data_IF_782700013937
#
_entry.id   IF_782700013937
#
_cell.length_a   1.000
_cell.length_b   1.000
_cell.length_c   1.000
_cell.angle_alpha   90.00
_cell.angle_beta   90.00
_cell.angle_gamma   90.00
#
_symmetry.space_group_name_H-M   'P 1'
#
loop_
_entity.id
_entity.type
_entity.pdbx_description
1 polymer ?
#
# COMPACT_ATOMS: atom_id res chain seq x y z
N UNK A 1 -4.74 -13.10 -25.63
CA UNK A 1 -5.42 -13.73 -24.88
C UNK A 1 -6.72 -14.14 -25.42
N UNK A 2 -7.21 -15.62 -24.88
CA UNK A 2 -8.09 -16.13 -25.80
C UNK A 2 -9.72 -15.52 -24.19
N UNK A 3 -10.59 -14.78 -25.11
CA UNK A 3 -11.57 -14.06 -24.48
C UNK A 3 -12.74 -15.18 -23.46
N UNK A 4 -12.93 -15.29 -22.08
CA UNK A 4 -13.36 -15.37 -21.65
C UNK A 4 -15.05 -15.52 -22.19
N UNK A 5 -16.21 -17.01 -22.37
CA UNK A 5 -17.35 -17.12 -23.02
C UNK A 5 -18.44 -17.72 -22.07
N UNK A 6 -19.54 -16.52 -21.84
CA UNK A 6 -20.54 -17.31 -21.34
C UNK A 6 -21.04 -18.38 -22.19
N UNK A 7 -22.24 -19.72 -21.44
CA UNK A 7 -22.75 -20.44 -22.36
C UNK A 7 -23.36 -20.00 -23.37
N UNK A 8 -24.12 -18.38 -23.15
CA UNK A 8 -24.90 -18.39 -24.62
C UNK A 8 -23.71 -17.84 -25.43
N UNK A 9 -22.12 -18.00 -25.22
CA UNK A 9 -21.46 -17.27 -26.49
C UNK A 9 -20.94 -15.87 -26.51
N UNK A 10 -21.57 -15.12 -25.12
CA UNK A 10 -21.19 -13.77 -24.44
C UNK A 10 -19.78 -13.50 -24.33
N UNK A 11 -18.64 -12.56 -24.91
CA UNK A 11 -17.68 -12.76 -23.92
C UNK A 11 -17.62 -11.88 -23.10
N UNK A 12 -16.96 -12.08 -21.87
CA UNK A 12 -16.82 -11.42 -20.87
C UNK A 12 -15.25 -11.09 -20.22
N UNK A 13 -15.72 -10.27 -19.64
CA UNK A 13 -13.91 -10.06 -19.04
C UNK A 13 -14.37 -9.90 -17.26
N UNK A 14 -13.40 -10.79 -16.75
CA UNK A 14 -13.22 -10.09 -15.11
C UNK A 14 -11.92 -9.29 -14.79
N UNK A 15 -11.65 -9.09 -13.81
CA UNK A 15 -10.57 -8.31 -12.98
C UNK A 15 -9.47 -8.42 -13.60
N UNK A 16 -8.77 -10.04 -13.73
CA UNK A 16 -7.57 -10.43 -13.97
C UNK A 16 -7.47 -10.22 -15.42
N UNK A 17 -8.12 -9.77 -16.21
CA UNK A 17 -8.33 -9.98 -18.06
C UNK A 17 -7.98 -8.72 -18.20
N UNK A 18 -8.57 -7.74 -17.23
CA UNK A 18 -8.38 -6.04 -17.19
C UNK A 18 -6.43 -6.01 -16.78
N UNK A 19 -6.38 -6.04 -15.93
CA UNK A 19 -5.00 -6.46 -14.98
C UNK A 19 -4.24 -6.95 -16.38
N UNK A 20 -4.21 -7.99 -16.64
CA UNK A 20 -3.35 -8.59 -17.69
C UNK A 20 -3.35 -7.34 -19.40
N UNK A 21 -4.76 -6.80 -19.24
CA UNK A 21 -4.50 -5.75 -20.61
C UNK A 21 -4.19 -4.53 -20.51
N UNK A 22 -3.97 -4.58 -18.96
CA UNK A 22 -3.15 -2.75 -18.43
C UNK A 22 -1.37 -3.09 -18.32
N UNK A 23 -1.05 -4.13 -18.65
CA UNK A 23 0.45 -4.83 -18.31
C UNK A 23 0.48 -5.66 -17.54
N UNK A 24 -0.91 -6.41 -17.00
CA UNK A 24 -0.42 -7.15 -15.80
C UNK A 24 0.47 -6.75 -14.45
N UNK A 25 -0.06 -8.26 -13.47
CA UNK A 25 0.82 -7.92 -12.30
C UNK A 25 2.33 -8.03 -12.44
N UNK A 26 3.00 -7.12 -11.79
CA UNK A 26 4.20 -6.94 -12.19
C UNK A 26 5.09 -8.31 -11.34
N UNK A 27 5.77 -8.92 -12.09
CA UNK A 27 6.47 -9.93 -11.46
C UNK A 27 7.14 -10.13 -10.47
N UNK A 28 8.06 -8.68 -9.99
CA UNK A 28 8.58 -8.18 -8.65
C UNK A 28 6.78 -7.36 -8.04
N UNK A 29 6.56 -7.40 -6.87
CA UNK A 29 5.86 -6.66 -6.05
C UNK A 29 6.74 -6.47 -4.83
N UNK A 30 6.50 -4.66 -4.53
CA UNK A 30 7.29 -3.98 -3.49
C UNK A 30 7.35 -4.21 -2.09
N UNK A 31 8.20 -4.12 -0.94
CA UNK A 31 7.57 -4.04 0.51
C UNK A 31 7.70 -2.57 0.53
N UNK A 32 6.66 -1.98 1.25
CA UNK A 32 6.89 -0.77 0.90
C UNK A 32 6.75 -0.36 2.37
N UNK A 33 7.46 1.21 3.22
CA UNK A 33 7.17 1.21 4.54
C UNK A 33 6.95 2.57 3.98
N UNK A 34 5.69 2.90 5.26
CA UNK A 34 4.78 4.17 5.28
C UNK A 34 4.79 4.78 6.60
N UNK A 35 5.66 6.15 6.74
CA UNK A 35 6.10 6.89 7.95
C UNK A 35 5.24 8.49 7.47
N UNK A 36 4.55 9.11 8.58
CA UNK A 36 3.71 10.02 8.68
C UNK A 36 3.96 10.91 10.00
N UNK A 37 3.91 12.51 9.63
CA UNK A 37 3.63 12.88 10.76
C UNK A 37 2.85 13.82 10.27
N UNK A 38 1.75 14.99 11.58
CA UNK A 38 0.48 15.68 11.06
C UNK A 38 1.65 17.11 10.69
N UNK A 39 2.15 17.65 10.79
CA UNK A 39 3.07 18.89 11.07
C UNK A 39 4.26 19.01 10.15
N UNK A 40 4.70 19.86 9.93
CA UNK A 40 5.86 20.33 9.85
C UNK A 40 7.11 20.31 11.40
N UNK A 41 6.46 21.28 11.92
CA UNK A 41 7.00 21.06 12.92
C UNK A 41 7.72 19.51 13.77
N UNK A 42 6.78 18.34 13.40
CA UNK A 42 7.07 16.99 14.18
C UNK A 42 7.91 16.32 13.20
N UNK A 43 9.51 17.03 12.33
CA UNK A 43 9.78 16.02 11.63
C UNK A 43 11.15 15.84 12.11
N UNK A 44 11.25 16.01 13.49
CA UNK A 44 12.49 14.87 14.47
C UNK A 44 11.51 13.72 14.94
N UNK A 45 10.57 13.41 15.50
CA UNK A 45 9.45 12.82 15.02
C UNK A 45 9.71 11.58 13.95
N UNK A 46 9.52 12.23 13.00
CA UNK A 46 9.10 11.59 11.60
C UNK A 46 10.49 10.18 11.22
N UNK A 47 11.66 11.67 11.62
CA UNK A 47 12.97 10.79 11.77
C UNK A 47 13.03 9.71 12.54
N UNK A 48 12.48 10.09 13.76
CA UNK A 48 12.50 8.51 15.32
C UNK A 48 11.60 7.69 14.81
N UNK A 49 10.70 7.68 14.28
CA UNK A 49 9.49 6.90 13.49
C UNK A 49 10.06 5.55 12.32
N UNK A 50 10.85 6.38 11.48
CA UNK A 50 12.12 5.66 10.49
C UNK A 50 12.57 5.34 10.92
N UNK A 51 13.63 5.54 11.87
CA UNK A 51 14.87 4.67 12.37
C UNK A 51 14.01 3.49 13.77
N UNK A 52 12.76 3.80 13.93
CA UNK A 52 12.69 2.53 14.62
C UNK A 52 11.71 1.23 13.99
N UNK A 53 11.31 1.88 12.99
CA UNK A 53 10.73 1.09 11.44
C UNK A 53 12.12 0.37 10.78
N UNK A 54 13.15 0.82 10.74
CA UNK A 54 14.37 0.51 10.13
C UNK A 54 14.71 -0.79 11.41
N UNK A 55 14.75 -0.57 12.28
CA UNK A 55 15.81 -1.24 13.43
C UNK A 55 14.70 -2.54 13.15
N UNK A 56 13.15 -2.36 13.40
CA UNK A 56 12.00 -3.74 13.21
C UNK A 56 12.41 -4.45 12.08
N UNK A 57 12.37 -3.24 10.40
CA UNK A 57 12.45 -4.28 9.40
C UNK A 57 13.73 -5.24 9.37
N UNK A 58 14.98 -4.70 10.12
CA UNK A 58 16.42 -5.20 10.10
C UNK A 58 16.30 -6.57 11.14
N UNK A 59 15.78 -6.57 12.24
CA UNK A 59 15.36 -7.72 13.13
C UNK A 59 14.35 -8.97 12.66
N UNK A 60 13.22 -8.06 12.20
CA UNK A 60 12.42 -9.07 11.05
C UNK A 60 13.01 -9.88 9.60
N UNK A 61 14.31 -9.68 9.54
CA UNK A 61 15.29 -10.06 8.16
C UNK A 61 14.17 -9.40 6.91
N UNK A 62 12.98 -8.04 7.32
CA UNK A 62 12.38 -8.01 5.60
C UNK A 62 13.55 -6.88 4.92
N UNK A 63 13.47 -7.16 3.96
CA UNK A 63 14.26 -6.41 2.77
C UNK A 63 13.03 -5.39 2.47
N UNK A 64 13.30 -4.05 2.92
CA UNK A 64 12.12 -3.04 2.15
C UNK A 64 12.85 -2.58 1.18
N UNK A 65 12.02 -2.34 -0.04
CA UNK A 65 12.33 -2.02 -1.47
C UNK A 65 12.02 -0.23 -1.25
N UNK A 66 11.40 0.10 -0.42
CA UNK A 66 10.84 1.49 -0.80
C UNK A 66 10.84 2.43 0.77
N UNK A 67 10.73 3.80 1.39
CA UNK A 67 10.61 4.40 2.10
C UNK A 67 9.38 5.38 1.96
N UNK A 68 8.57 5.67 2.33
CA UNK A 68 7.43 6.34 2.01
C UNK A 68 7.47 7.45 2.87
N UNK A 69 7.83 8.75 3.45
CA UNK A 69 7.89 9.89 3.97
C UNK A 69 6.77 11.06 4.18
N UNK A 70 5.76 11.25 4.78
CA UNK A 70 4.87 12.33 4.04
C UNK A 70 4.22 12.76 5.48
N UNK A 71 4.29 14.29 5.02
CA UNK A 71 4.08 15.57 6.10
C UNK A 71 2.14 15.75 5.86
N UNK A 72 1.59 15.37 6.60
CA UNK A 72 -0.10 15.99 6.35
C UNK A 72 -0.91 14.98 7.53
N UNK A 73 -1.97 15.63 7.54
CA UNK A 73 -3.08 15.47 8.87
C UNK A 73 -3.61 14.12 8.19
N UNK A 74 -3.86 12.86 8.98
CA UNK A 74 -4.16 11.65 9.10
C UNK A 74 -5.53 11.44 8.53
N UNK A 75 -6.46 12.83 8.55
CA UNK A 75 -7.83 12.96 8.28
C UNK A 75 -7.75 13.52 6.48
N UNK A 76 -6.82 14.01 5.93
CA UNK A 76 -6.46 14.41 4.71
C UNK A 76 -6.29 12.99 4.12
N UNK A 77 -7.21 12.33 3.20
CA UNK A 77 -7.24 11.19 2.19
C UNK A 77 -6.50 11.93 0.59
N UNK A 78 -6.56 13.00 0.86
CA UNK A 78 -6.19 13.90 -0.75
C UNK A 78 -4.08 13.93 -0.65
N UNK A 79 -4.12 13.50 0.27
CA UNK A 79 -2.17 13.56 0.76
C UNK A 79 -1.68 12.84 -0.24
N UNK A 80 -0.51 13.18 -1.59
CA UNK A 80 -0.18 12.82 -2.53
C UNK A 80 0.69 11.40 -2.80
N UNK A 81 1.09 11.09 -1.28
CA UNK A 81 2.39 9.91 -1.42
C UNK A 81 0.88 8.53 -0.97
N UNK A 82 0.49 8.95 0.20
CA UNK A 82 -0.92 8.81 0.46
C UNK A 82 -1.82 8.31 -1.02
N UNK A 83 -1.91 9.10 -2.17
CA UNK A 83 -2.87 8.72 -3.20
C UNK A 83 -2.36 7.98 -4.33
N UNK A 84 -0.83 8.29 -4.17
CA UNK A 84 0.63 7.39 -5.20
C UNK A 84 0.57 6.02 -4.45
N UNK A 85 0.50 5.82 -2.87
CA UNK A 85 0.35 4.32 -2.30
C UNK A 85 -0.67 3.18 -2.71
N UNK A 86 -2.18 4.19 -2.78
CA UNK A 86 -3.41 3.59 -2.89
C UNK A 86 -3.06 2.92 -4.58
N UNK A 87 -3.10 4.36 -5.37
CA UNK A 87 -2.91 3.69 -6.64
C UNK A 87 -2.28 2.54 -6.81
N UNK A 88 -0.93 2.29 -6.62
CA UNK A 88 0.17 1.14 -6.76
C UNK A 88 -0.15 -0.06 -5.96
N UNK A 89 -1.26 0.31 -4.75
CA UNK A 89 -1.77 -1.37 -4.79
C UNK A 89 -2.82 -1.84 -5.12
N UNK A 90 -3.61 -0.98 -5.76
CA UNK A 90 -4.79 -0.90 -6.37
C UNK A 90 -4.34 -1.66 -8.02
N UNK A 91 -3.06 -1.37 -8.72
CA UNK A 91 -2.15 -1.88 -9.78
C UNK A 91 -2.02 -3.27 -9.56
N UNK A 92 -1.72 -3.68 -7.50
CA UNK A 92 -0.59 -4.81 -7.67
C UNK A 92 0.74 -4.75 -7.40
N UNK A 93 1.18 -3.58 -7.10
CA UNK A 93 2.69 -3.67 -7.75
C UNK A 93 2.99 -3.78 -5.58
N UNK A 94 2.23 -3.63 -4.90
CA UNK A 94 2.88 -3.42 -3.65
C UNK A 94 2.33 -4.68 -3.20
N UNK A 95 2.78 -5.95 -2.53
CA UNK A 95 2.89 -6.80 -1.73
C UNK A 95 2.76 -6.72 -0.32
N UNK A 96 3.30 -5.97 0.17
CA UNK A 96 3.18 -5.84 1.64
C UNK A 96 3.80 -4.77 2.06
N UNK A 97 2.69 -3.53 3.32
CA UNK A 97 2.60 -2.10 3.67
C UNK A 97 2.92 -2.63 5.03
N UNK A 98 4.39 -1.93 5.34
CA UNK A 98 4.83 -1.59 6.79
C UNK A 98 4.43 -0.22 7.56
N UNK A 99 3.22 -0.34 8.49
CA UNK A 99 3.61 0.94 9.35
C UNK A 99 3.72 1.13 10.43
N UNK A 100 4.02 2.10 11.03
CA UNK A 100 4.06 2.01 12.78
C UNK A 100 2.95 1.79 13.63
N UNK A 101 1.87 2.35 13.10
CA UNK A 101 0.91 2.46 13.79
C UNK A 101 -0.69 2.40 12.79
N UNK A 102 -1.79 1.84 13.19
CA UNK A 102 -3.24 2.35 12.24
C UNK A 102 -3.27 4.19 12.05
N UNK A 103 -2.83 4.92 12.96
CA UNK A 103 -3.15 6.54 13.16
C UNK A 103 -1.98 6.81 11.92
N UNK A 104 -0.85 6.37 11.46
CA UNK A 104 0.41 6.81 10.84
C UNK A 104 -0.32 6.26 9.04
N UNK A 105 -1.55 5.76 9.14
CA UNK A 105 -1.50 5.75 7.70
C UNK A 105 -3.08 6.83 7.51
N UNK A 106 -3.88 6.03 8.62
CA UNK A 106 -5.25 7.11 8.48
C UNK A 106 -5.58 7.53 9.99
N UNK A 107 -6.74 8.33 10.17
CA UNK A 107 -7.22 8.32 11.68
C UNK A 107 -8.96 7.61 11.07
N UNK A 108 -9.24 7.36 10.37
CA UNK A 108 -10.45 6.79 10.31
C UNK A 108 -10.55 5.84 8.94
N UNK A 109 -10.91 4.70 8.77
CA UNK A 109 -11.65 4.16 7.31
C UNK A 109 -10.09 3.21 7.49
N UNK A 110 -9.14 2.30 8.36
CA UNK A 110 -8.35 1.64 8.13
C UNK A 110 -8.78 0.27 8.20
N UNK A 111 -9.88 0.22 8.45
CA UNK A 111 -10.01 -1.22 7.98
C UNK A 111 -10.57 -1.71 6.36
N UNK A 112 -11.75 -0.44 5.89
CA UNK A 112 -11.74 -0.62 5.02
C UNK A 112 -10.49 -0.21 3.90
N UNK A 113 -9.44 0.37 4.20
CA UNK A 113 -8.16 0.21 3.42
C UNK A 113 -7.27 -0.61 3.69
N UNK A 114 -7.51 -1.57 4.66
CA UNK A 114 -7.14 -3.32 4.80
C UNK A 114 -7.87 -4.46 3.69
N UNK A 115 -9.17 -3.82 3.97
CA UNK A 115 -9.82 -4.32 2.81
C UNK A 115 -9.46 -4.67 1.39
N UNK A 116 -8.99 -3.44 0.99
CA UNK A 116 -8.70 -3.12 -0.11
C UNK A 116 -7.27 -3.56 -0.45
N UNK A 117 -6.69 -3.56 0.40
CA UNK A 117 -5.28 -3.54 0.25
C UNK A 117 -5.47 -5.08 0.38
N UNK A 118 -5.91 -6.39 0.99
CA UNK A 118 -6.14 -7.49 0.53
C UNK A 118 -6.75 -7.73 -0.19
N UNK A 119 -7.77 -7.20 -1.11
CA UNK A 119 -8.32 -7.92 -2.26
C UNK A 119 -7.55 -7.43 -3.54
N UNK A 120 -6.53 -6.71 -3.08
CA UNK A 120 -5.49 -6.46 -3.99
C UNK A 120 -3.75 -7.02 -3.98
N UNK A 121 -4.10 -7.89 -2.89
CA UNK A 121 -2.81 -8.89 -2.82
C UNK A 121 -1.77 -8.40 -1.41
N UNK A 122 -1.80 -7.49 -1.34
CA UNK A 122 -1.38 -6.15 -0.47
C UNK A 122 -1.79 -6.69 0.94
N UNK A 123 -0.88 -7.24 2.27
CA UNK A 123 -0.52 -7.47 3.47
C UNK A 123 -0.19 -6.14 4.10
N UNK A 124 -0.89 -5.64 5.25
CA UNK A 124 -0.35 -4.43 5.59
C UNK A 124 -0.03 -4.74 7.53
N UNK A 125 1.15 -5.12 7.75
CA UNK A 125 1.68 -5.11 8.93
C UNK A 125 1.63 -3.70 9.83
N UNK A 126 1.14 -4.05 11.22
CA UNK A 126 0.68 -2.83 12.05
C UNK A 126 1.85 -3.25 12.98
N UNK A 127 3.51 -2.41 13.21
CA UNK A 127 4.41 -3.12 13.64
C UNK A 127 3.98 -2.83 15.56
N UNK A 128 3.07 -1.99 15.87
CA UNK A 128 2.99 -1.33 16.87
C UNK A 128 1.37 -1.16 17.67
#
# INVERSE_FOLDING_TARGET
MQAKRLPSGHRYFDESDVRLMLGGVPKTRDVVVYCRVSSAGQKADLASQVKAMETYCLGAGIAVDEWVHEIGGGLNFKRKRFLGLVDRIQRGEVRLLLIAHKDRLMRFGFDLFAHIAEENGCEIVVVN
#
